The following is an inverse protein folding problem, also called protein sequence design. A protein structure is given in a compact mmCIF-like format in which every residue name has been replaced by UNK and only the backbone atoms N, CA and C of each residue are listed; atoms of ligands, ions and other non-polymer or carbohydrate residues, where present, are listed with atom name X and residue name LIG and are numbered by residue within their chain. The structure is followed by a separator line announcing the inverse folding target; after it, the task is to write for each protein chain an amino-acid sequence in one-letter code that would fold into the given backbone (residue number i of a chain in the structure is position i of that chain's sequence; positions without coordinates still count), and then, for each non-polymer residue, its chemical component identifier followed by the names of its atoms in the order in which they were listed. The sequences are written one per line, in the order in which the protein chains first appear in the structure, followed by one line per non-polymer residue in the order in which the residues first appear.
data_IF_531998227488
#
_entry.id   IF_531998227488
#
_cell.length_a   1.000
_cell.length_b   1.000
_cell.length_c   1.000
_cell.angle_alpha   90.00
_cell.angle_beta   90.00
_cell.angle_gamma   90.00
#
_symmetry.space_group_name_H-M   'P 1'
#
loop_
_entity.id
_entity.type
_entity.pdbx_description
1 polymer ?
#
# COMPACT_ATOMS: atom_id res chain seq x y z
N UNK A 1 41.65 42.83 36.45
CA UNK A 1 41.16 41.98 37.52
C UNK A 1 39.88 41.34 36.47
N UNK A 2 40.23 39.94 36.17
CA UNK A 2 39.76 39.15 34.98
C UNK A 2 38.49 38.09 36.56
N UNK A 3 37.40 38.49 36.35
CA UNK A 3 36.28 37.75 37.10
C UNK A 3 36.32 36.45 37.04
N UNK A 4 36.85 35.15 37.51
CA UNK A 4 36.60 34.10 37.02
C UNK A 4 34.86 33.56 37.19
N UNK A 5 34.60 33.62 36.19
CA UNK A 5 32.91 33.10 35.98
C UNK A 5 33.04 31.59 37.38
N UNK A 6 32.11 31.70 37.61
CA UNK A 6 32.06 30.65 37.91
C UNK A 6 31.07 29.89 37.53
N UNK A 7 31.51 28.63 37.25
CA UNK A 7 30.71 27.44 36.46
C UNK A 7 29.56 27.09 37.41
N UNK A 8 28.39 27.26 37.33
CA UNK A 8 27.12 26.40 38.05
C UNK A 8 27.47 25.18 37.45
N UNK A 9 27.92 23.84 38.60
CA UNK A 9 27.83 22.45 37.68
C UNK A 9 25.94 22.31 38.03
N UNK A 10 25.69 21.31 36.92
CA UNK A 10 24.36 20.16 37.28
C UNK A 10 24.30 19.08 38.26
N UNK A 11 23.11 19.68 39.23
CA UNK A 11 23.06 18.71 40.16
C UNK A 11 22.92 17.08 39.80
N UNK A 12 23.12 15.95 40.43
CA UNK A 12 22.56 14.91 39.77
C UNK A 12 21.12 14.37 39.97
N UNK A 13 20.29 15.50 41.08
CA UNK A 13 18.79 15.28 41.11
C UNK A 13 18.34 16.20 40.16
N UNK A 14 19.04 16.86 39.55
CA UNK A 14 17.90 17.77 38.83
C UNK A 14 18.05 16.95 36.85
N UNK A 15 19.36 16.02 36.81
CA UNK A 15 19.08 15.24 35.68
C UNK A 15 18.03 13.99 36.43
N UNK A 16 17.88 13.41 37.37
CA UNK A 16 16.97 12.83 37.74
C UNK A 16 15.71 13.11 37.14
N UNK A 17 15.34 14.12 37.81
CA UNK A 17 14.08 14.68 37.72
C UNK A 17 13.84 14.76 36.61
N UNK A 18 14.48 15.43 35.68
CA UNK A 18 14.16 15.99 34.21
C UNK A 18 13.91 14.51 33.24
N UNK A 19 14.91 13.54 33.37
CA UNK A 19 14.63 12.46 32.97
C UNK A 19 13.63 11.44 33.35
N UNK A 20 13.11 11.62 34.46
CA UNK A 20 11.73 11.19 34.40
C UNK A 20 10.46 11.85 34.23
N UNK A 21 10.49 12.80 34.48
CA UNK A 21 9.59 13.69 33.21
C UNK A 21 9.15 13.30 31.94
N UNK A 22 10.58 13.11 31.31
CA UNK A 22 10.43 12.91 29.93
C UNK A 22 10.22 11.66 29.85
N UNK A 23 10.56 10.66 30.34
CA UNK A 23 10.10 9.29 30.15
C UNK A 23 8.63 9.24 30.29
N UNK A 24 8.00 9.68 31.68
CA UNK A 24 6.73 9.89 31.85
C UNK A 24 5.88 10.24 30.49
N UNK A 25 6.24 11.62 30.09
CA UNK A 25 5.94 12.02 28.22
C UNK A 25 6.10 11.28 27.66
N UNK A 26 7.17 10.43 27.56
CA UNK A 26 7.27 9.60 26.06
C UNK A 26 6.88 8.40 25.96
N UNK A 27 6.11 7.85 27.55
CA UNK A 27 5.67 6.70 27.41
C UNK A 27 4.27 6.59 26.92
N UNK A 28 3.40 8.05 27.56
CA UNK A 28 2.06 7.82 26.80
C UNK A 28 2.12 8.76 25.36
N UNK A 29 2.89 9.52 24.71
CA UNK A 29 3.52 10.38 23.52
C UNK A 29 3.29 8.69 22.42
N UNK A 30 4.62 8.06 22.63
CA UNK A 30 4.87 6.83 22.12
C UNK A 30 4.11 6.22 21.52
N UNK A 31 3.10 5.88 21.90
CA UNK A 31 2.23 4.85 21.15
C UNK A 31 0.92 6.20 20.46
N UNK A 32 0.93 6.81 20.88
CA UNK A 32 -0.20 8.59 19.59
C UNK A 32 0.79 8.34 18.24
N UNK A 33 2.14 8.37 18.39
CA UNK A 33 3.02 8.76 17.24
C UNK A 33 2.68 7.63 15.99
N UNK A 34 3.28 6.75 16.61
CA UNK A 34 3.36 5.29 16.00
C UNK A 34 2.33 5.15 15.33
N UNK A 35 0.52 5.54 15.26
CA UNK A 35 -0.59 5.32 14.85
C UNK A 35 -0.43 6.48 13.72
N UNK A 36 -0.02 7.30 14.62
CA UNK A 36 0.18 8.55 13.37
C UNK A 36 0.51 8.42 11.95
N UNK A 37 1.51 8.11 12.50
CA UNK A 37 2.75 7.88 11.60
C UNK A 37 2.03 6.85 10.70
N UNK A 38 1.47 5.50 10.97
CA UNK A 38 0.87 4.73 10.22
C UNK A 38 -0.36 4.94 9.16
N UNK A 39 -1.04 5.79 9.94
CA UNK A 39 -1.89 6.48 9.47
C UNK A 39 -1.68 7.40 7.98
N UNK A 40 -0.56 8.27 8.52
CA UNK A 40 -0.04 9.04 7.41
C UNK A 40 0.75 8.79 6.12
N UNK A 41 1.32 7.60 6.21
CA UNK A 41 1.37 6.39 5.29
C UNK A 41 0.59 5.41 4.52
N UNK A 42 -0.23 5.19 5.06
CA UNK A 42 -2.01 4.64 4.12
C UNK A 42 -2.67 5.99 3.40
N UNK A 43 -2.14 7.30 4.02
CA UNK A 43 -2.63 8.20 3.54
C UNK A 43 -2.10 8.73 1.86
N UNK A 44 -0.92 8.67 2.86
CA UNK A 44 0.21 8.86 1.22
C UNK A 44 -0.06 7.72 0.24
N UNK A 45 0.14 6.38 0.65
CA UNK A 45 -0.29 5.67 -0.57
C UNK A 45 -1.30 5.47 -1.08
N UNK A 46 -2.81 6.28 -0.28
CA UNK A 46 -3.66 6.44 -1.04
C UNK A 46 -3.77 7.37 -2.04
N UNK A 47 -3.22 8.62 -1.61
CA UNK A 47 -2.67 9.63 -2.60
C UNK A 47 -2.22 9.51 -3.85
N UNK A 48 -1.08 8.78 -3.80
CA UNK A 48 -0.31 8.16 -5.28
C UNK A 48 -0.87 7.56 -5.66
N UNK A 49 -1.49 6.57 -5.17
CA UNK A 49 -2.76 5.09 -5.96
C UNK A 49 -3.70 5.73 -6.88
N UNK A 50 -4.27 7.43 -6.32
CA UNK A 50 -5.19 8.07 -6.86
C UNK A 50 -4.54 8.57 -7.69
N UNK A 51 -3.31 9.63 -8.07
CA UNK A 51 -2.29 10.02 -9.15
C UNK A 51 -2.59 8.86 -10.14
N UNK A 52 -2.03 7.44 -9.80
CA UNK A 52 -2.02 6.08 -10.97
C UNK A 52 -2.90 5.72 -11.51
N UNK A 53 -4.35 5.90 -10.55
CA UNK A 53 -5.23 5.48 -10.99
C UNK A 53 -6.02 6.57 -12.18
N UNK A 54 -5.55 7.92 -12.11
CA UNK A 54 -5.90 9.10 -13.29
C UNK A 54 -4.68 8.82 -14.53
N UNK A 55 -3.68 8.29 -14.41
CA UNK A 55 -2.74 8.40 -15.36
C UNK A 55 -3.56 6.64 -16.44
N UNK A 56 -3.46 5.96 -15.44
CA UNK A 56 -3.69 4.73 -16.34
C UNK A 56 -5.55 4.64 -16.83
N UNK A 57 -6.80 5.47 -16.70
CA UNK A 57 -7.33 5.73 -17.22
C UNK A 57 -7.05 6.68 -18.57
N UNK A 58 -5.95 7.26 -18.66
CA UNK A 58 -5.31 8.27 -19.63
C UNK A 58 -4.75 7.18 -20.45
N UNK A 59 -4.06 6.09 -20.03
CA UNK A 59 -3.53 5.08 -21.14
C UNK A 59 -4.63 4.40 -21.52
N UNK A 60 -5.70 3.53 -20.63
CA UNK A 60 -6.58 3.00 -21.60
C UNK A 60 -7.77 3.65 -22.19
N UNK A 61 -7.99 4.90 -22.18
CA UNK A 61 -8.05 5.69 -23.13
C UNK A 61 -7.71 6.09 -24.34
N UNK A 62 -6.55 6.08 -24.09
CA UNK A 62 -5.49 5.87 -25.24
C UNK A 62 -5.15 4.90 -26.32
N UNK A 63 -4.75 3.56 -25.48
CA UNK A 63 -4.66 2.32 -25.96
C UNK A 63 -5.92 1.22 -25.87
N UNK A 64 -7.01 1.42 -24.86
CA UNK A 64 -7.85 0.56 -25.38
C UNK A 64 -7.03 -0.50 -24.35
N UNK A 65 -6.07 -0.37 -23.01
CA UNK A 65 -5.27 -1.73 -22.54
C UNK A 65 -5.19 -0.75 -21.05
N UNK A 66 -5.29 -1.94 -19.83
CA UNK A 66 -4.65 -1.85 -18.79
C UNK A 66 -3.11 -2.18 -19.31
N UNK A 67 -2.43 -2.01 -17.81
CA UNK A 67 -0.75 -2.61 -17.56
C UNK A 67 -0.50 -4.24 -17.65
N UNK A 68 0.13 -4.53 -18.54
CA UNK A 68 0.98 -5.96 -18.94
C UNK A 68 -0.25 -6.20 -20.16
N UNK A 69 -0.24 -5.20 -21.41
CA UNK A 69 -1.02 -5.14 -22.09
C UNK A 69 -2.65 -5.57 -22.46
N UNK A 70 -3.00 -5.93 -21.01
CA UNK A 70 -4.33 -6.18 -21.09
C UNK A 70 -6.11 -5.81 -21.28
N UNK A 71 -6.69 -6.42 -22.65
CA UNK A 71 -8.18 -5.08 -22.86
C UNK A 71 -8.66 -4.83 -21.87
N UNK A 72 -9.32 -3.76 -21.74
CA UNK A 72 -10.02 -2.77 -20.49
C UNK A 72 -11.41 -3.68 -20.09
N UNK A 73 -11.54 -4.45 -21.76
CA UNK A 73 -13.02 -4.71 -21.71
C UNK A 73 -13.05 -6.02 -21.17
N UNK A 74 -11.88 -6.85 -20.56
CA UNK A 74 -12.19 -8.10 -20.30
C UNK A 74 -10.77 -7.96 -18.76
N UNK A 75 -11.64 -8.65 -17.78
CA UNK A 75 -10.57 -9.38 -16.30
C UNK A 75 -9.87 -10.54 -17.21
N UNK A 76 -8.50 -9.59 -17.69
CA UNK A 76 -7.84 -10.49 -17.98
C UNK A 76 -7.18 -11.18 -16.58
N UNK A 77 -5.64 -11.99 -16.65
CA UNK A 77 -4.82 -12.69 -15.94
C UNK A 77 -3.54 -11.87 -15.87
N UNK A 78 -3.80 -10.45 -16.15
CA UNK A 78 -2.36 -9.60 -16.45
C UNK A 78 -2.04 -8.97 -15.07
N UNK A 79 -0.93 -9.38 -14.43
CA UNK A 79 -0.35 -8.65 -13.39
C UNK A 79 0.39 -8.06 -13.35
N UNK A 80 1.05 -6.68 -13.42
CA UNK A 80 2.52 -5.88 -13.26
C UNK A 80 2.46 -5.70 -11.81
N UNK A 81 3.74 -6.37 -11.49
CA UNK A 81 4.21 -5.81 -10.05
C UNK A 81 5.22 -4.26 -10.01
N UNK A 82 5.48 -4.12 -10.81
CA UNK A 82 6.39 -2.63 -10.92
C UNK A 82 5.53 -1.58 -11.69
N UNK A 83 4.83 -1.01 -11.40
CA UNK A 83 4.20 0.15 -12.34
C UNK A 83 5.09 0.91 -12.94
N UNK A 84 6.55 1.40 -12.20
CA UNK A 84 7.62 1.80 -13.34
C UNK A 84 8.32 1.24 -14.13
N UNK A 85 8.03 0.03 -14.72
CA UNK A 85 8.39 -1.14 -15.50
C UNK A 85 8.20 -0.64 -16.60
N UNK A 86 8.00 -1.09 -18.07
CA UNK A 86 7.79 -0.86 -19.10
C UNK A 86 6.13 -1.66 -19.74
N UNK A 87 6.18 -2.73 -19.00
CA UNK A 87 4.86 -3.29 -19.14
C UNK A 87 3.62 -2.69 -18.92
N UNK A 88 3.90 -1.93 -17.39
CA UNK A 88 3.48 -0.88 -17.08
C UNK A 88 2.29 -0.06 -18.10
N UNK A 89 3.55 0.32 -18.77
CA UNK A 89 3.06 1.80 -20.01
C UNK A 89 3.02 2.98 -19.66
N UNK A 90 2.82 3.36 -18.33
CA UNK A 90 2.76 4.45 -17.36
C UNK A 90 4.13 5.52 -18.32
N UNK A 91 5.31 5.08 -17.56
CA UNK A 91 6.36 5.84 -17.41
C UNK A 91 7.15 5.59 -19.01
N UNK A 92 7.29 4.29 -19.13
CA UNK A 92 7.86 4.09 -20.51
C UNK A 92 6.77 2.93 -20.65
N UNK A 93 6.70 2.65 -22.46
CA UNK A 93 6.20 1.68 -23.27
C UNK A 93 7.43 0.90 -23.26
N UNK A 94 7.07 -0.95 -23.53
CA UNK A 94 7.84 -1.92 -24.71
C UNK A 94 7.04 -1.72 -25.81
N UNK A 95 6.25 -1.18 -26.50
CA UNK A 95 5.88 -1.54 -27.73
C UNK A 95 4.67 -1.80 -27.89
N UNK A 96 4.01 -2.35 -26.74
CA UNK A 96 2.97 -3.30 -27.11
C UNK A 96 1.61 -2.83 -26.98
N UNK A 97 1.50 -1.29 -26.44
CA UNK A 97 0.00 -0.57 -25.93
C UNK A 97 0.37 -0.01 -27.32
N UNK A 98 -0.95 -0.19 -28.70
CA UNK A 98 -0.97 0.32 -29.63
C UNK A 98 -1.69 1.88 -29.26
N UNK A 99 -1.32 3.29 -30.26
CA UNK A 99 -1.45 4.48 -29.74
C UNK A 99 -0.74 5.12 -28.76
N UNK A 100 0.18 4.09 -28.41
CA UNK A 100 0.52 5.10 -26.97
C UNK A 100 1.28 6.44 -26.95
N UNK A 101 0.29 7.60 -26.23
CA UNK A 101 0.81 8.63 -26.13
C UNK A 101 1.34 9.47 -24.91
N UNK A 102 1.92 8.30 -24.32
CA UNK A 102 2.74 8.18 -23.12
C UNK A 102 3.70 8.84 -23.32
N UNK A 103 4.45 9.14 -21.88
CA UNK A 103 4.35 8.69 -20.39
C UNK A 103 3.47 9.73 -20.12
N UNK A 104 2.61 8.74 -19.20
CA UNK A 104 1.75 8.95 -18.96
C UNK A 104 1.44 9.52 -16.68
N UNK A 105 2.74 9.24 -16.95
CA UNK A 105 3.55 9.84 -15.17
C UNK A 105 5.08 10.05 -15.82
N UNK A 106 5.51 11.06 -14.99
CA UNK A 106 7.10 11.02 -15.42
C UNK A 106 7.86 9.99 -14.00
N UNK A 107 7.46 9.41 -13.22
CA UNK A 107 7.77 8.77 -12.26
C UNK A 107 6.73 8.06 -11.50
N UNK A 108 7.13 6.95 -11.34
CA UNK A 108 5.80 6.06 -10.29
C UNK A 108 6.77 5.59 -8.90
N UNK A 109 6.61 6.67 -7.65
CA UNK A 109 6.79 6.72 -6.72
C UNK A 109 7.02 5.44 -5.89
N UNK A 110 7.64 5.01 -5.24
CA UNK A 110 7.98 3.65 -4.35
C UNK A 110 6.48 4.24 -3.22
N UNK A 111 6.38 3.36 -2.72
CA UNK A 111 5.27 3.31 -1.45
C UNK A 111 5.88 3.63 -0.15
N UNK A 112 4.83 4.12 0.48
CA UNK A 112 5.40 4.31 2.33
C UNK A 112 6.66 3.37 2.73
N UNK A 113 6.82 2.30 2.27
CA UNK A 113 7.29 1.50 3.00
C UNK A 113 7.95 0.65 2.04
N UNK A 114 8.46 1.13 0.68
CA UNK A 114 9.20 1.20 0.08
C UNK A 114 9.05 0.19 -1.16
N UNK A 115 8.01 -0.31 -1.44
CA UNK A 115 7.52 -0.96 -2.27
C UNK A 115 7.34 -0.84 -3.64
N UNK A 116 6.75 -1.50 -4.81
CA UNK A 116 6.96 -0.47 -5.93
C UNK A 116 5.33 -0.90 -5.49
N UNK A 117 3.93 0.32 -6.50
CA UNK A 117 2.83 -0.13 -6.64
C UNK A 117 2.68 -0.99 -7.54
N UNK A 118 1.34 -1.88 -7.69
CA UNK A 118 1.17 -3.03 -8.42
C UNK A 118 -0.07 -3.06 -9.15
N UNK A 119 -0.29 -3.40 -10.25
CA UNK A 119 -1.59 -3.78 -11.20
C UNK A 119 -1.93 -4.85 -11.14
N UNK A 120 -3.01 -5.61 -10.97
CA UNK A 120 -3.73 -7.17 -11.21
C UNK A 120 -4.76 -6.96 -11.78
N UNK A 121 -5.22 -7.65 -12.67
CA UNK A 121 -6.65 -7.54 -13.75
C UNK A 121 -7.48 -8.47 -12.96
N UNK A 122 -7.14 -9.39 -12.33
CA UNK A 122 -7.99 -10.30 -11.52
C UNK A 122 -8.03 -10.22 -10.01
N UNK A 123 -7.51 -9.46 -9.69
CA UNK A 123 -7.04 -9.03 -7.97
C UNK A 123 -8.32 -9.79 -7.48
N UNK A 124 -8.56 -11.00 -6.57
CA UNK A 124 -9.00 -11.45 -5.65
C UNK A 124 -9.42 -10.65 -4.32
N UNK A 125 -10.46 -10.28 -3.80
CA UNK A 125 -10.82 -9.75 -2.62
C UNK A 125 -12.09 -10.24 -1.97
N UNK A 126 -11.84 -11.10 -1.25
CA UNK A 126 -13.25 -11.77 -0.32
C UNK A 126 -13.89 -12.93 -1.24
N UNK A 127 -13.39 -13.14 -2.36
CA UNK A 127 -14.01 -14.55 -3.43
C UNK A 127 -14.28 -13.37 -4.81
N UNK A 128 -14.20 -12.42 -4.55
CA UNK A 128 -14.40 -11.56 -5.66
C UNK A 128 -13.36 -11.29 -6.66
N UNK A 129 -13.33 -11.22 -7.41
CA UNK A 129 -12.23 -10.52 -8.53
C UNK A 129 -12.44 -9.34 -9.08
N UNK A 130 -11.46 -8.41 -9.02
CA UNK A 130 -11.71 -6.64 -9.72
C UNK A 130 -10.56 -6.77 -10.10
N UNK A 131 -10.25 -5.52 -11.20
CA UNK A 131 -8.95 -5.05 -11.86
C UNK A 131 -8.68 -3.97 -11.12
N UNK A 132 -7.22 -3.84 -10.87
CA UNK A 132 -7.31 -3.33 -9.23
C UNK A 132 -5.49 -3.19 -8.73
N UNK A 133 -5.45 -1.60 -8.59
CA UNK A 133 -4.10 -0.88 -8.41
C UNK A 133 -4.07 -1.15 -6.66
N UNK A 134 -2.52 -1.42 -6.64
CA UNK A 134 -2.53 -1.44 -4.78
C UNK A 134 -1.07 -1.14 -4.90
N UNK A 135 -0.89 -1.03 -3.25
CA UNK A 135 0.39 -1.51 -2.39
C UNK A 135 0.61 -2.45 -1.56
N UNK A 136 1.45 -2.98 -1.56
CA UNK A 136 1.62 -4.90 -0.36
C UNK A 136 1.58 -4.05 0.60
N UNK A 137 1.52 -2.55 1.15
CA UNK A 137 1.42 -2.17 2.72
C UNK A 137 2.31 -2.61 3.25
N UNK A 138 2.87 -2.45 4.42
CA UNK A 138 3.79 -2.68 5.58
C UNK A 138 4.91 -3.57 5.27
N UNK A 139 3.93 -4.88 5.43
CA UNK A 139 4.46 -6.48 4.97
C UNK A 139 5.46 -6.36 3.80
N UNK A 140 4.65 -5.82 2.80
CA UNK A 140 5.49 -5.97 1.86
C UNK A 140 5.44 -7.33 0.85
N UNK A 141 4.50 -8.04 1.27
CA UNK A 141 4.27 -9.30 0.99
C UNK A 141 2.53 -9.32 0.31
N UNK A 142 1.86 -10.37 0.11
CA UNK A 142 2.45 -10.98 -1.11
C UNK A 142 1.84 -11.13 -2.66
N UNK A 143 1.96 -11.63 -3.70
CA UNK A 143 2.14 -10.99 -4.85
C UNK A 143 0.12 -11.77 -4.95
N UNK A 144 -0.38 -11.53 -5.59
CA UNK A 144 -1.78 -12.42 -5.74
C UNK A 144 -2.69 -11.96 -4.91
N UNK A 145 -2.33 -11.78 -3.23
CA UNK A 145 -3.20 -12.32 -1.85
C UNK A 145 -3.50 -10.65 -1.47
N UNK A 146 -4.77 -10.70 -1.39
CA UNK A 146 -5.07 -9.90 -0.57
C UNK A 146 -5.46 -9.98 0.83
N UNK A 147 -4.55 -9.25 1.81
CA UNK A 147 -4.26 -8.98 3.13
C UNK A 147 -5.09 -8.09 3.57
N UNK A 148 -4.88 -7.86 5.12
CA UNK A 148 -5.15 -6.82 5.46
C UNK A 148 -4.85 -4.86 5.72
N UNK A 149 -3.66 -5.20 5.22
CA UNK A 149 -2.14 -4.43 5.29
C UNK A 149 -2.13 -3.89 3.80
N UNK A 150 -2.49 -4.13 2.74
CA UNK A 150 -2.75 -3.83 1.30
C UNK A 150 -3.39 -2.63 0.99
N UNK A 151 -3.35 -1.66 0.67
CA UNK A 151 -3.81 -0.51 -0.20
C UNK A 151 -4.19 -0.69 -1.39
N UNK A 152 -5.63 -0.62 -1.82
CA UNK A 152 -5.93 -0.99 -3.04
C UNK A 152 -7.37 0.06 -3.66
N UNK A 153 -6.80 0.45 -4.67
CA UNK A 153 -8.30 0.49 -5.37
C UNK A 153 -8.89 -0.44 -6.21
N UNK A 154 -10.11 -0.36 -6.41
CA UNK A 154 -10.88 -0.82 -7.83
C UNK A 154 -10.68 -0.07 -8.92
N UNK A 155 -10.72 -0.54 -9.79
CA UNK A 155 -10.99 0.06 -11.08
C UNK A 155 -12.34 -0.12 -12.05
N UNK A 156 -12.83 -1.30 -11.96
CA UNK A 156 -14.07 -1.65 -12.46
C UNK A 156 -15.51 -1.20 -11.67
N UNK A 157 -15.65 -0.51 -10.91
CA UNK A 157 -16.60 -0.02 -9.96
C UNK A 157 -16.39 1.35 -10.16
N UNK A 158 -17.22 2.25 -10.61
CA UNK A 158 -17.66 3.77 -10.67
C UNK A 158 -18.08 3.85 -8.96
N UNK A 159 -16.76 3.97 -7.95
CA UNK A 159 -17.46 4.30 -6.89
C UNK A 159 -16.11 4.05 -6.23
N UNK A 160 -15.10 5.47 -6.23
CA UNK A 160 -14.12 5.14 -5.01
C UNK A 160 -14.99 4.93 -3.79
N UNK A 161 -15.04 3.50 -3.02
CA UNK A 161 -14.78 3.85 -1.71
C UNK A 161 -13.91 3.63 -1.06
N UNK A 162 -13.90 4.94 -0.24
CA UNK A 162 -12.73 5.29 0.36
C UNK A 162 -12.52 3.97 1.33
N UNK A 163 -11.21 3.39 0.96
CA UNK A 163 -10.98 2.35 1.76
C UNK A 163 -11.11 2.87 3.23
N UNK A 164 -11.98 1.70 4.51
CA UNK A 164 -12.82 2.15 5.29
C UNK A 164 -11.11 2.53 6.40
N UNK A 165 -10.93 3.93 7.19
CA UNK A 165 -10.26 4.22 7.69
C UNK A 165 -10.05 3.58 8.63
N UNK A 166 -9.21 2.70 9.11
CA UNK A 166 -9.42 2.08 10.72
C UNK A 166 -9.67 2.83 11.38
N UNK A 167 -10.82 2.47 12.33
CA UNK A 167 -10.86 3.12 13.47
C UNK A 167 -10.66 3.19 14.31
N UNK A 168 -10.07 3.81 15.41
CA UNK A 168 -9.45 3.04 16.58
C UNK A 168 -10.54 2.25 17.21
N UNK A 169 -9.99 0.90 16.89
CA UNK A 169 -10.15 -0.20 17.71
C UNK A 169 -10.48 -1.46 16.83
N UNK A 170 -9.40 -2.08 16.32
CA UNK A 170 -9.14 -3.73 16.60
C UNK A 170 -7.66 -3.90 16.59
N UNK A 171 -7.15 -5.16 18.10
CA UNK A 171 -5.99 -5.24 17.65
C UNK A 171 -6.10 -6.43 16.53
N UNK A 172 -4.46 -6.34 15.88
CA UNK A 172 -4.61 -7.71 14.67
C UNK A 172 -4.45 -8.79 15.44
N UNK A 173 -5.58 -9.75 15.24
CA UNK A 173 -6.19 -11.03 15.90
C UNK A 173 -5.00 -11.90 14.82
N UNK A 174 -4.17 -12.35 14.58
CA UNK A 174 -3.74 -13.01 13.90
C UNK A 174 -4.23 -14.84 14.08
N UNK A 175 -5.41 -14.38 13.46
CA UNK A 175 -5.73 -16.31 13.02
C UNK A 175 -5.78 -16.87 11.46
N UNK A 176 -4.81 -16.99 11.29
CA UNK A 176 -4.30 -17.88 9.84
C UNK A 176 -5.75 -18.95 9.74
N UNK A 177 -6.26 -18.46 8.57
CA UNK A 177 -7.22 -19.44 7.57
C UNK A 177 -6.85 -20.80 7.64
N UNK A 178 -6.43 -22.09 7.93
CA UNK A 178 -5.83 -23.13 7.59
C UNK A 178 -7.26 -23.89 6.79
N UNK A 179 -7.05 -24.33 5.93
CA UNK A 179 -7.50 -25.63 5.59
C UNK A 179 -9.27 -25.23 4.56
N UNK A 180 -9.01 -25.03 3.49
CA UNK A 180 -10.02 -25.83 2.27
C UNK A 180 -8.74 -26.83 1.51
N UNK A 181 -9.33 -28.24 1.70
CA UNK A 181 -8.81 -29.64 1.14
C UNK A 181 -10.05 -30.15 0.78
N UNK A 182 -10.47 -29.66 -0.54
CA UNK A 182 -11.06 -31.22 -1.41
C UNK A 182 -12.16 -32.15 -1.17
N UNK A 183 -13.37 -31.75 -1.78
CA UNK A 183 -14.03 -32.67 -1.97
C UNK A 183 -13.67 -33.62 -3.10
N UNK A 184 -13.27 -35.13 -2.79
CA UNK A 184 -13.26 -36.27 -3.64
C UNK A 184 -14.61 -37.04 -3.46
N UNK A 185 -15.44 -36.70 -4.86
CA UNK A 185 -16.69 -37.89 -4.68
C UNK A 185 -15.44 -39.58 -4.94
N UNK A 186 -16.04 -40.25 -4.53
CA UNK A 186 -15.73 -41.86 -5.04
C UNK A 186 -16.69 -42.59 -5.00
N UNK A 187 -17.44 -43.32 -5.79
CA UNK A 187 -18.69 -44.14 -5.54
C UNK A 187 -17.86 -45.26 -6.05
N UNK A 188 -18.45 -46.53 -4.96
CA UNK A 188 -18.17 -47.63 -5.33
C UNK A 188 -19.32 -48.58 -3.97
N UNK A 189 -20.27 -49.92 -4.59
CA UNK A 189 -20.59 -50.54 -3.50
C UNK A 189 -22.08 -50.82 -3.59
N UNK A 190 -22.53 -50.94 -3.62
CA UNK A 190 -23.19 -52.41 -3.45
C UNK A 190 -24.07 -52.57 -4.72
#
# INVERSE_FOLDING_TARGET
MAQLRRSDGLTILELIVNLTVIALLTAIAYPSFMIFQARARTATAQSDLRSIQLALEQLANDTGQWPGPTEVSHVGSGAVWDLNSAEAGLVKADGLFPNWQGPYLNAVPKDPWGSDYFFDANYNIGGTTYAAIGSFGPNGCCQNTHDADNVIIKLTEGSVEPAPIPGPTEPYNGSSSSDTKGKGKSTKGK
#
